data_IF_103916572500
#
_entry.id   IF_103916572500
#
_cell.length_a   1.000
_cell.length_b   1.000
_cell.length_c   1.000
_cell.angle_alpha   90.00
_cell.angle_beta   90.00
_cell.angle_gamma   90.00
#
_symmetry.space_group_name_H-M   'P 1'
#
loop_
_entity.id
_entity.type
_entity.pdbx_description
1 polymer ?
#
# COMPACT_ATOMS: atom_id res chain seq x y z
N UNK A 1 -20.19 29.18 -9.34
CA UNK A 1 -20.41 28.00 -9.09
C UNK A 1 -19.38 26.84 -9.34
N UNK A 2 -19.32 26.20 -8.09
CA UNK A 2 -18.17 25.35 -7.67
C UNK A 2 -19.34 23.85 -8.44
N UNK A 3 -18.56 23.22 -9.09
CA UNK A 3 -19.16 21.85 -9.75
C UNK A 3 -19.00 21.12 -8.84
N UNK A 4 -20.00 20.65 -7.87
CA UNK A 4 -20.08 19.48 -6.94
C UNK A 4 -20.19 18.09 -7.52
N UNK A 5 -19.13 18.12 -7.76
CA UNK A 5 -19.12 16.14 -8.10
C UNK A 5 -19.56 15.00 -6.70
N UNK A 6 -20.16 15.06 -6.89
CA UNK A 6 -21.13 14.02 -5.84
C UNK A 6 -20.15 12.48 -5.65
N UNK A 7 -19.95 11.93 -7.10
CA UNK A 7 -19.58 10.46 -7.18
C UNK A 7 -17.81 10.90 -6.88
N UNK A 8 -17.12 11.65 -7.02
CA UNK A 8 -15.48 11.55 -6.76
C UNK A 8 -14.96 10.85 -5.39
N UNK A 9 -15.98 10.37 -4.33
CA UNK A 9 -15.39 9.87 -3.31
C UNK A 9 -15.06 8.33 -4.29
N UNK A 10 -16.67 8.00 -4.70
CA UNK A 10 -16.70 6.18 -5.24
C UNK A 10 -15.46 6.46 -6.29
N UNK A 11 -15.30 6.81 -6.73
CA UNK A 11 -13.98 6.77 -7.89
C UNK A 11 -12.84 6.61 -6.78
N UNK A 12 -12.20 7.70 -6.45
CA UNK A 12 -11.36 7.41 -5.11
C UNK A 12 -11.10 6.49 -4.68
N UNK A 13 -12.03 6.08 -3.63
CA UNK A 13 -11.89 4.49 -3.10
C UNK A 13 -11.90 3.37 -3.93
N UNK A 14 -12.42 3.20 -5.39
CA UNK A 14 -11.86 2.29 -6.14
C UNK A 14 -10.60 2.71 -6.71
N UNK A 15 -9.98 3.26 -6.88
CA UNK A 15 -8.76 3.50 -7.55
C UNK A 15 -7.51 3.15 -6.04
N UNK A 16 -8.15 3.51 -5.03
CA UNK A 16 -7.22 3.26 -3.26
C UNK A 16 -7.34 1.47 -3.88
N UNK A 17 -8.73 1.01 -3.90
CA UNK A 17 -8.85 -0.25 -3.77
C UNK A 17 -8.22 -1.19 -4.53
N UNK A 18 -8.42 -0.79 -6.30
CA UNK A 18 -7.41 -1.35 -7.47
C UNK A 18 -5.88 -1.02 -7.34
N UNK A 19 -5.41 -0.17 -6.64
CA UNK A 19 -4.50 0.26 -6.55
C UNK A 19 -3.51 -0.83 -5.74
N UNK A 20 -4.16 -0.76 -4.34
CA UNK A 20 -3.67 -1.53 -3.25
C UNK A 20 -3.90 -3.47 -3.71
N UNK A 21 -4.66 -3.93 -4.39
CA UNK A 21 -4.95 -5.26 -4.96
C UNK A 21 -3.77 -5.56 -6.00
N UNK A 22 -3.53 -4.07 -6.84
CA UNK A 22 -2.04 -4.33 -7.75
C UNK A 22 -1.14 -4.38 -7.03
N UNK A 23 -1.01 -3.60 -5.73
CA UNK A 23 0.67 -3.34 -5.09
C UNK A 23 0.54 -4.78 -4.40
N UNK A 24 -0.18 -5.42 -3.78
CA UNK A 24 -0.19 -6.54 -2.87
C UNK A 24 0.11 -7.48 -3.88
N UNK A 25 -0.56 -8.04 -5.18
CA UNK A 25 -0.68 -8.94 -6.06
C UNK A 25 1.21 -8.81 -6.54
N UNK A 26 1.82 -7.45 -6.64
CA UNK A 26 3.05 -7.27 -7.65
C UNK A 26 4.21 -7.83 -6.12
N UNK A 27 4.04 -7.30 -4.68
CA UNK A 27 4.60 -7.61 -3.73
C UNK A 27 4.74 -9.17 -3.36
N UNK A 28 3.22 -10.12 -3.69
CA UNK A 28 3.26 -11.06 -3.46
C UNK A 28 4.31 -11.99 -4.71
N UNK A 29 3.93 -11.87 -5.81
CA UNK A 29 4.60 -12.32 -7.26
C UNK A 29 6.13 -11.86 -6.89
N UNK A 30 6.70 -10.51 -6.66
CA UNK A 30 7.65 -10.30 -6.88
C UNK A 30 8.77 -11.01 -5.78
N UNK A 31 8.48 -11.13 -4.42
CA UNK A 31 9.24 -11.99 -3.07
C UNK A 31 8.55 -13.45 -3.07
N UNK A 32 7.58 -14.33 -3.85
CA UNK A 32 6.79 -15.31 -4.23
C UNK A 32 6.62 -15.62 -2.51
N UNK A 33 5.90 -14.58 -2.31
CA UNK A 33 4.99 -14.73 -0.35
C UNK A 33 3.34 -15.05 -0.79
N UNK A 34 2.70 -15.88 0.15
CA UNK A 34 1.07 -16.05 -0.24
C UNK A 34 0.65 -14.55 0.48
N UNK A 35 1.06 -14.00 1.40
CA UNK A 35 0.61 -12.76 2.14
C UNK A 35 2.14 -11.93 2.05
N UNK A 36 1.28 -10.39 2.03
CA UNK A 36 2.61 -9.30 2.09
C UNK A 36 2.62 -9.82 3.76
N UNK A 37 2.26 -9.45 4.98
CA UNK A 37 2.76 -9.99 6.87
C UNK A 37 3.62 -11.15 5.88
N UNK A 38 3.66 -12.04 5.44
CA UNK A 38 5.11 -13.17 5.30
C UNK A 38 6.27 -12.54 5.32
N UNK A 39 6.59 -11.03 4.70
CA UNK A 39 8.06 -10.35 3.89
C UNK A 39 8.40 -10.31 5.18
N UNK A 40 10.61 -10.48 5.00
CA UNK A 40 11.53 -10.20 5.62
C UNK A 40 11.37 -8.65 5.84
N UNK A 41 12.36 -8.37 7.20
CA UNK A 41 12.29 -7.10 7.62
C UNK A 41 12.99 -6.34 6.81
N UNK A 42 13.93 -6.68 5.97
CA UNK A 42 14.89 -6.46 4.64
C UNK A 42 13.86 -6.04 4.17
N UNK A 43 12.81 -7.43 2.77
CA UNK A 43 11.74 -6.98 2.27
C UNK A 43 11.06 -5.53 2.16
N UNK A 44 10.22 -5.71 3.97
CA UNK A 44 9.46 -4.27 4.53
C UNK A 44 9.91 -3.06 4.08
N UNK A 45 11.11 -2.91 4.66
CA UNK A 45 12.17 -1.66 4.49
C UNK A 45 12.46 -1.63 3.02
N UNK A 46 12.92 -2.02 2.12
CA UNK A 46 12.91 -1.94 0.94
C UNK A 46 11.23 -1.06 0.44
N UNK A 47 9.78 -1.89 0.82
CA UNK A 47 8.77 -1.19 0.54
C UNK A 47 8.81 0.18 1.00
N UNK A 48 9.59 -0.22 2.00
CA UNK A 48 8.77 1.42 3.15
C UNK A 48 9.34 2.54 2.31
N UNK A 49 11.05 2.45 1.68
CA UNK A 49 11.32 3.41 1.33
C UNK A 49 10.94 3.67 -0.21
N UNK A 50 10.41 2.60 -0.75
CA UNK A 50 10.10 3.29 -2.02
C UNK A 50 8.86 3.80 -2.00
N UNK A 51 7.81 3.54 -0.79
CA UNK A 51 6.44 4.35 -0.20
C UNK A 51 6.80 5.64 -0.18
N UNK A 52 7.79 5.72 0.38
CA UNK A 52 8.67 7.50 0.18
C UNK A 52 8.82 8.18 -1.15
N UNK A 53 8.83 7.59 -2.19
CA UNK A 53 9.59 8.15 -3.08
C UNK A 53 8.23 9.08 -3.93
N UNK A 54 8.60 10.49 -3.71
CA UNK A 54 7.85 11.57 -4.47
C UNK A 54 7.27 11.37 -5.78
N UNK A 55 8.07 10.41 -6.69
CA UNK A 55 7.81 10.16 -8.33
C UNK A 55 6.41 9.07 -8.56
N UNK A 56 6.30 8.34 -6.82
CA UNK A 56 4.70 7.53 -6.58
C UNK A 56 3.57 8.22 -7.29
N UNK A 57 2.52 7.32 -7.60
CA UNK A 57 0.92 8.03 -7.46
C UNK A 57 0.39 8.02 -6.22
N UNK A 58 0.13 9.06 -5.96
CA UNK A 58 -0.89 9.10 -4.38
C UNK A 58 -1.45 8.03 -3.76
N UNK A 59 -2.07 7.19 -4.83
CA UNK A 59 -3.05 5.90 -4.57
C UNK A 59 -1.84 4.71 -4.20
N UNK A 60 -0.42 4.35 -5.16
CA UNK A 60 0.05 3.48 -4.75
C UNK A 60 0.99 3.68 -3.38
N UNK A 61 1.50 4.86 -3.23
CA UNK A 61 2.22 5.45 -1.91
C UNK A 61 1.58 5.00 -1.23
N UNK A 62 0.25 5.14 -0.82
CA UNK A 62 -0.97 5.02 -0.08
C UNK A 62 -1.00 3.30 0.36
N UNK A 63 -1.06 2.63 -1.03
CA UNK A 63 -1.19 1.20 -1.13
C UNK A 63 -0.19 0.70 -0.36
N UNK A 64 1.64 0.72 -0.92
CA UNK A 64 2.73 0.36 -0.17
C UNK A 64 2.46 0.70 1.90
N UNK A 65 2.31 2.05 1.94
CA UNK A 65 2.06 2.19 2.86
C UNK A 65 0.79 1.13 4.26
N UNK A 66 0.30 1.42 3.70
CA UNK A 66 -1.13 0.17 4.37
C UNK A 66 -0.60 -0.89 3.83
N UNK A 67 0.56 -2.14 3.25
CA UNK A 67 0.94 -3.06 3.21
C UNK A 67 1.78 -3.29 4.16
N UNK A 68 2.82 -2.28 4.34
CA UNK A 68 4.32 -2.31 5.24
C UNK A 68 3.35 -1.51 6.69
N UNK A 69 2.41 -1.37 6.90
CA UNK A 69 1.85 -0.86 8.14
C UNK A 69 0.97 -2.51 8.93
N UNK A 70 0.11 -2.54 8.12
CA UNK A 70 -0.11 -4.20 7.96
C UNK A 70 1.09 -5.07 8.86
N UNK A 71 2.19 -5.36 7.87
CA UNK A 71 3.20 -6.27 8.11
C UNK A 71 3.90 -6.00 9.40
N UNK A 72 3.75 -4.33 9.99
CA UNK A 72 4.26 -4.08 11.39
C UNK A 72 3.72 -4.52 12.19
N UNK A 73 2.01 -4.37 12.25
CA UNK A 73 1.13 -4.44 13.04
C UNK A 73 0.56 -6.19 13.08
N UNK A 74 1.60 -7.00 12.40
CA UNK A 74 1.12 -8.24 12.33
C UNK A 74 2.46 -8.79 13.21
N UNK A 75 3.70 -8.23 12.81
CA UNK A 75 4.94 -8.56 13.49
C UNK A 75 5.64 -7.97 13.99
N UNK A 76 5.49 -6.92 14.25
CA UNK A 76 5.73 -5.85 15.56
C UNK A 76 4.98 -5.26 16.45
N UNK A 77 3.84 -5.55 16.94
CA UNK A 77 3.04 -5.17 17.51
C UNK A 77 3.18 -3.68 18.79
N UNK A 78 4.41 -3.85 19.29
CA UNK A 78 4.90 -3.32 20.89
C UNK A 78 6.10 -2.22 19.89
N UNK A 79 5.74 -1.35 18.91
CA UNK A 79 6.58 -0.09 18.82
C UNK A 79 5.72 0.61 18.74
N UNK A 80 4.92 1.56 19.48
CA UNK A 80 4.33 2.51 20.14
C UNK A 80 5.30 3.31 21.03
#
# INVERSE_FOLDING_TARGET
>A
MAFEYKKLGKLQDHLEAEATDWIENYIKDLHGVNDSVELTKEQISEIDKAAEDEKLDIYVGLALRNIVQAWYDHNEPDTL
#
